data_IF_397440870140
#
_entry.id   IF_397440870140
#
_cell.length_a   1.000
_cell.length_b   1.000
_cell.length_c   1.000
_cell.angle_alpha   90.00
_cell.angle_beta   90.00
_cell.angle_gamma   90.00
#
_symmetry.space_group_name_H-M   'P 1'
#
loop_
_entity.id
_entity.type
_entity.pdbx_description
1 polymer ?
#
# COMPACT_ATOMS: atom_id res chain seq x y z
N UNK A 1 18.93 96.28 -10.89
CA UNK A 1 18.36 94.72 -10.38
C UNK A 1 19.15 93.14 -11.19
N UNK A 2 19.80 93.35 -12.44
CA UNK A 2 20.19 92.13 -12.56
C UNK A 2 21.33 91.18 -11.96
N UNK A 3 22.81 92.49 -11.62
CA UNK A 3 23.54 92.05 -11.15
C UNK A 3 23.61 91.16 -9.78
N UNK A 4 22.20 91.51 -9.28
CA UNK A 4 21.95 90.66 -7.52
C UNK A 4 21.73 89.38 -7.91
N UNK A 5 20.89 89.35 -9.07
CA UNK A 5 20.50 87.93 -9.54
C UNK A 5 21.26 86.99 -9.66
N UNK A 6 22.08 87.30 -10.71
CA UNK A 6 23.20 86.49 -11.50
C UNK A 6 24.70 86.37 -10.17
N UNK A 7 24.77 86.91 -9.19
CA UNK A 7 25.59 86.76 -8.19
C UNK A 7 24.72 85.74 -7.24
N UNK A 8 23.34 85.54 -6.97
CA UNK A 8 22.89 84.23 -6.39
C UNK A 8 22.79 83.20 -7.05
N UNK A 9 22.86 83.48 -8.52
CA UNK A 9 22.65 81.80 -9.69
C UNK A 9 23.67 80.84 -9.31
N UNK A 10 24.88 82.32 -9.16
CA UNK A 10 26.75 81.83 -9.35
C UNK A 10 26.60 80.78 -7.79
N UNK A 11 25.93 81.41 -6.67
CA UNK A 11 26.26 80.79 -5.67
C UNK A 11 25.09 79.87 -5.16
N UNK A 12 24.59 79.46 -6.04
CA UNK A 12 23.64 78.52 -5.84
C UNK A 12 24.44 77.45 -6.71
N UNK A 13 24.85 77.78 -8.03
CA UNK A 13 25.28 76.50 -8.81
C UNK A 13 26.58 76.32 -8.10
N UNK A 14 27.51 76.94 -7.39
CA UNK A 14 28.59 76.73 -6.55
C UNK A 14 28.19 75.46 -5.32
N UNK A 15 27.50 76.05 -4.36
CA UNK A 15 26.72 75.41 -3.58
C UNK A 15 26.04 73.68 -4.07
N UNK A 16 25.34 73.75 -5.30
CA UNK A 16 24.75 72.60 -5.84
C UNK A 16 25.98 71.53 -6.48
N UNK A 17 27.48 72.28 -6.84
CA UNK A 17 28.52 71.96 -7.49
C UNK A 17 28.79 70.78 -6.59
N UNK A 18 29.35 71.62 -5.12
CA UNK A 18 30.06 71.42 -3.95
C UNK A 18 29.52 70.02 -3.36
N UNK A 19 27.78 70.19 -3.03
CA UNK A 19 26.99 69.24 -3.16
C UNK A 19 27.22 67.82 -3.48
N UNK A 20 27.14 68.14 -4.71
CA UNK A 20 27.28 66.93 -5.60
C UNK A 20 28.75 66.50 -5.70
N UNK A 21 29.56 67.42 -5.62
CA UNK A 21 31.37 66.41 -5.01
C UNK A 21 31.24 65.62 -4.27
N UNK A 22 30.53 66.30 -3.22
CA UNK A 22 30.60 65.64 -1.67
C UNK A 22 29.61 64.26 -1.74
N UNK A 23 28.38 64.48 -2.44
CA UNK A 23 27.77 63.33 -2.89
C UNK A 23 28.76 62.19 -3.44
N UNK A 24 29.51 62.72 -5.16
CA UNK A 24 29.92 61.18 -6.09
C UNK A 24 31.30 60.81 -5.56
N UNK A 25 32.30 61.77 -4.98
CA UNK A 25 33.55 61.27 -4.36
C UNK A 25 33.40 61.25 -2.93
N UNK A 26 33.08 62.18 -2.24
CA UNK A 26 33.51 62.16 -0.82
C UNK A 26 32.71 61.10 -0.06
N UNK A 27 31.75 60.77 -0.30
CA UNK A 27 30.70 59.43 0.54
C UNK A 27 31.34 58.22 0.01
N UNK A 28 31.42 57.67 -1.12
CA UNK A 28 31.66 56.17 -1.62
C UNK A 28 33.23 55.85 -0.86
N UNK A 29 34.02 57.00 -1.12
CA UNK A 29 35.35 57.03 -0.60
C UNK A 29 35.24 56.13 1.08
N UNK A 30 34.53 57.14 1.83
CA UNK A 30 34.38 57.47 3.05
C UNK A 30 33.96 55.44 3.02
N UNK A 31 32.59 55.59 2.41
CA UNK A 31 32.38 53.90 2.39
C UNK A 31 32.76 52.91 2.37
N UNK A 32 33.50 52.79 1.12
CA UNK A 32 34.75 51.91 1.02
C UNK A 32 35.83 51.60 1.80
N UNK A 33 36.45 52.58 2.68
CA UNK A 33 36.84 52.24 3.97
C UNK A 33 36.56 51.73 5.00
N UNK A 34 35.55 52.40 5.35
CA UNK A 34 34.22 51.72 6.10
C UNK A 34 34.20 50.41 6.03
N UNK A 35 33.73 49.69 5.19
CA UNK A 35 33.81 48.47 4.81
C UNK A 35 34.98 47.84 4.32
N UNK A 36 36.13 47.83 3.97
CA UNK A 36 37.44 47.59 4.07
C UNK A 36 37.56 46.98 5.60
N UNK A 37 37.74 48.58 6.34
CA UNK A 37 38.14 48.16 8.09
C UNK A 37 37.30 47.09 8.73
N UNK A 38 35.66 46.80 7.92
CA UNK A 38 35.05 46.06 8.93
C UNK A 38 35.42 44.29 8.57
N UNK A 39 35.68 44.30 6.96
CA UNK A 39 36.14 43.06 6.60
C UNK A 39 37.41 42.60 7.03
N UNK A 40 38.69 43.37 7.42
CA UNK A 40 39.53 43.02 7.94
C UNK A 40 38.76 42.70 9.83
N UNK A 41 38.27 43.46 10.43
CA UNK A 41 38.00 42.29 11.89
C UNK A 41 37.69 41.41 11.73
N UNK A 42 36.36 40.76 10.73
CA UNK A 42 35.86 40.03 10.59
C UNK A 42 36.73 38.83 10.36
N UNK A 43 37.97 39.47 9.34
CA UNK A 43 38.87 38.23 8.69
C UNK A 43 39.73 37.70 10.40
N UNK A 44 40.20 39.01 10.90
CA UNK A 44 40.94 38.57 12.19
C UNK A 44 39.98 37.81 13.03
N UNK A 45 38.90 38.20 13.42
CA UNK A 45 38.03 37.32 14.07
C UNK A 45 38.02 35.78 13.92
N UNK A 46 37.80 35.86 12.63
CA UNK A 46 37.82 34.15 12.02
C UNK A 46 39.22 33.17 12.19
N UNK A 47 40.15 34.22 12.40
CA UNK A 47 42.29 33.73 12.29
C UNK A 47 41.78 33.45 13.72
N UNK A 48 41.46 34.36 14.32
CA UNK A 48 41.91 33.79 15.85
C UNK A 48 40.63 32.74 16.63
N UNK A 49 39.54 32.85 15.69
CA UNK A 49 38.95 30.90 15.99
C UNK A 49 39.79 30.00 15.85
N UNK A 50 39.84 30.21 14.38
CA UNK A 50 40.59 28.77 13.71
C UNK A 50 41.71 28.80 14.52
N UNK A 51 42.32 29.77 14.85
CA UNK A 51 44.14 29.09 15.94
C UNK A 51 43.53 28.96 17.43
N UNK A 52 42.52 29.17 17.67
CA UNK A 52 41.91 28.19 18.93
C UNK A 52 41.58 27.27 18.40
N UNK A 53 40.54 26.73 18.10
CA UNK A 53 40.37 25.44 17.31
C UNK A 53 41.35 24.88 16.76
N UNK A 54 42.58 25.00 16.53
CA UNK A 54 43.77 24.11 16.19
C UNK A 54 44.35 23.98 17.32
N UNK A 55 44.49 24.85 18.39
CA UNK A 55 45.27 24.58 19.30
C UNK A 55 44.72 23.43 20.70
N UNK A 56 43.15 23.78 20.33
CA UNK A 56 42.28 22.76 21.14
C UNK A 56 42.27 21.26 20.83
N UNK A 57 41.80 21.01 19.09
CA UNK A 57 42.38 19.70 18.47
C UNK A 57 44.10 19.01 18.70
N UNK A 58 44.92 20.21 18.84
CA UNK A 58 46.50 19.73 19.05
C UNK A 58 46.57 19.03 20.37
N UNK A 59 45.75 19.77 21.25
CA UNK A 59 45.68 19.14 22.89
C UNK A 59 45.39 17.86 23.39
N UNK A 60 43.95 17.74 22.57
CA UNK A 60 43.11 16.36 22.11
C UNK A 60 43.67 15.26 21.68
N UNK A 61 44.43 15.67 20.13
CA UNK A 61 45.42 14.59 19.89
C UNK A 61 46.52 14.24 20.79
N UNK A 62 47.10 15.37 21.67
CA UNK A 62 48.37 14.71 22.57
C UNK A 62 48.09 14.02 23.78
N UNK A 63 46.61 13.60 24.54
CA UNK A 63 46.05 12.66 25.16
C UNK A 63 45.40 11.63 24.81
N UNK A 64 45.72 11.07 23.49
CA UNK A 64 44.98 10.41 22.84
C UNK A 64 45.96 8.90 22.69
N UNK A 65 46.97 9.35 23.35
CA UNK A 65 47.97 8.11 23.32
C UNK A 65 48.35 7.53 24.58
N UNK A 66 47.50 8.25 26.09
CA UNK A 66 47.77 7.44 26.69
C UNK A 66 46.95 6.24 26.84
N UNK A 67 47.81 5.19 27.37
CA UNK A 67 47.28 3.74 27.91
C UNK A 67 45.97 3.10 28.07
N UNK A 68 45.34 4.37 28.91
CA UNK A 68 44.25 3.89 29.19
C UNK A 68 43.13 4.52 28.65
N UNK A 69 43.21 5.21 27.45
CA UNK A 69 42.54 5.95 26.30
C UNK A 69 42.38 4.46 25.14
N UNK A 70 43.69 3.75 24.89
CA UNK A 70 43.72 2.99 23.90
C UNK A 70 43.28 1.69 24.95
N UNK A 71 43.34 1.37 25.98
CA UNK A 71 42.44 0.45 26.49
C UNK A 71 41.29 0.30 26.64
N UNK A 72 40.49 1.21 26.72
CA UNK A 72 39.35 1.38 26.63
C UNK A 72 38.51 1.82 25.13
N UNK A 73 39.53 1.98 24.10
CA UNK A 73 38.88 1.80 22.82
C UNK A 73 38.75 0.33 22.31
N UNK A 74 40.10 -0.65 23.12
CA UNK A 74 40.16 -1.88 22.76
C UNK A 74 38.74 -2.53 23.37
N UNK A 75 38.74 -2.08 24.55
CA UNK A 75 37.41 -2.83 25.03
C UNK A 75 36.37 -2.22 24.87
N UNK A 76 35.90 -1.15 24.24
CA UNK A 76 34.68 -1.14 23.53
C UNK A 76 34.33 -1.54 21.78
N UNK A 77 35.67 -1.57 21.45
CA UNK A 77 35.72 -2.20 19.96
C UNK A 77 35.38 -3.63 20.47
N UNK A 78 35.58 -4.38 21.17
CA UNK A 78 35.18 -5.39 21.39
C UNK A 78 33.87 -5.90 21.87
N UNK A 79 32.97 -4.81 22.76
CA UNK A 79 32.25 -4.67 23.23
C UNK A 79 31.28 -4.54 21.95
N UNK A 80 31.73 -3.87 21.09
CA UNK A 80 30.67 -3.48 20.02
C UNK A 80 30.89 -4.74 18.23
N UNK A 81 32.05 -5.84 18.85
CA UNK A 81 31.31 -6.85 17.89
C UNK A 81 30.74 -7.33 18.79
N UNK A 82 30.94 -8.19 19.80
CA UNK A 82 29.97 -8.59 20.29
C UNK A 82 28.18 -8.41 20.08
N UNK A 83 28.01 -6.74 20.31
CA UNK A 83 26.52 -6.17 20.29
C UNK A 83 26.06 -6.56 18.53
N UNK A 84 26.82 -6.44 17.86
CA UNK A 84 27.31 -6.54 16.12
C UNK A 84 26.34 -8.18 15.99
N UNK A 85 27.50 -9.09 16.67
CA UNK A 85 27.45 -10.45 16.26
C UNK A 85 25.98 -10.78 16.97
N UNK A 86 25.31 -9.90 18.07
CA UNK A 86 24.55 -10.57 18.67
C UNK A 86 23.19 -9.95 17.89
N UNK A 87 23.15 -8.51 17.39
CA UNK A 87 22.16 -7.89 16.00
C UNK A 87 22.36 -9.28 15.44
N UNK A 88 23.25 -9.27 14.38
CA UNK A 88 22.94 -10.46 13.25
C UNK A 88 22.29 -11.65 13.05
N UNK A 89 22.65 -12.66 14.64
CA UNK A 89 21.63 -13.54 14.90
C UNK A 89 20.47 -13.17 15.54
N UNK A 90 20.72 -12.29 15.89
CA UNK A 90 18.76 -11.92 16.40
C UNK A 90 17.89 -11.57 14.45
N UNK A 91 18.48 -10.65 13.76
CA UNK A 91 18.33 -10.55 12.41
C UNK A 91 17.57 -11.75 11.78
N UNK A 92 18.64 -12.95 11.69
CA UNK A 92 18.89 -14.30 10.62
C UNK A 92 17.41 -14.88 11.48
N UNK A 93 17.58 -14.84 13.31
CA UNK A 93 16.37 -15.67 13.38
C UNK A 93 14.74 -14.89 12.72
N UNK A 94 14.76 -13.93 12.71
CA UNK A 94 13.90 -12.77 12.75
C UNK A 94 13.07 -13.07 10.64
N UNK A 95 14.39 -13.29 10.21
CA UNK A 95 13.92 -13.11 9.09
C UNK A 95 13.71 -14.74 8.07
N UNK A 96 14.20 -15.88 8.88
CA UNK A 96 13.89 -17.05 9.33
C UNK A 96 12.35 -17.52 9.71
N UNK A 97 11.73 -17.12 10.67
CA UNK A 97 11.19 -16.85 11.60
C UNK A 97 9.43 -15.62 10.84
N UNK A 98 10.14 -14.78 9.65
CA UNK A 98 8.82 -14.12 8.69
C UNK A 98 9.27 -15.16 7.43
N UNK A 99 9.79 -15.76 7.17
CA UNK A 99 9.59 -16.92 5.88
C UNK A 99 8.88 -18.08 6.10
N UNK A 100 9.56 -18.30 7.35
CA UNK A 100 8.10 -19.41 7.67
C UNK A 100 6.85 -19.20 7.71
N UNK A 101 6.54 -17.97 8.22
CA UNK A 101 4.80 -17.14 8.51
C UNK A 101 4.59 -17.29 7.00
N UNK A 102 5.49 -16.82 6.55
CA UNK A 102 5.06 -16.76 4.53
C UNK A 102 4.50 -18.15 4.29
N UNK A 103 5.19 -18.92 4.18
CA UNK A 103 5.06 -20.18 3.71
C UNK A 103 3.94 -20.87 4.59
N UNK A 104 3.31 -20.22 5.49
CA UNK A 104 2.68 -20.67 6.31
C UNK A 104 0.73 -20.28 5.50
N UNK A 105 0.98 -18.88 5.21
CA UNK A 105 0.37 -18.30 4.75
C UNK A 105 -0.08 -18.97 2.79
N UNK A 106 0.95 -19.13 2.36
CA UNK A 106 1.19 -19.36 0.85
C UNK A 106 0.30 -20.92 1.40
N UNK A 107 0.93 -22.14 2.10
CA UNK A 107 0.12 -22.91 2.43
C UNK A 107 -1.49 -22.96 2.79
N UNK A 108 -1.68 -22.16 3.72
CA UNK A 108 -2.96 -22.29 3.91
C UNK A 108 -4.10 -21.56 3.03
N UNK A 109 -3.63 -20.63 2.07
CA UNK A 109 -4.22 -20.03 0.73
C UNK A 109 -4.64 -21.37 -0.11
N UNK A 110 -3.11 -21.88 -0.60
CA UNK A 110 -3.31 -22.67 -1.37
C UNK A 110 -4.71 -24.12 -1.06
N UNK A 111 -4.58 -24.43 0.49
CA UNK A 111 -5.38 -25.09 0.95
C UNK A 111 -6.68 -24.61 0.74
N UNK A 112 -7.45 -23.42 0.64
CA UNK A 112 -8.12 -22.98 0.71
C UNK A 112 -8.74 -22.38 -0.52
N UNK A 113 -7.62 -22.55 -1.28
CA UNK A 113 -8.56 -22.78 -3.23
C UNK A 113 -8.65 -24.45 -3.08
N UNK A 114 -8.02 -24.96 -2.52
CA UNK A 114 -8.51 -26.38 -2.85
C UNK A 114 -9.33 -26.89 -2.89
N UNK A 115 -10.16 -26.41 -1.26
CA UNK A 115 -11.38 -26.64 -0.91
C UNK A 115 -12.29 -25.03 -1.61
N UNK A 116 -11.84 -24.72 -2.09
CA UNK A 116 -12.85 -23.71 -2.99
C UNK A 116 -13.53 -24.49 -4.59
N UNK A 117 -12.69 -25.41 -4.66
CA UNK A 117 -13.22 -25.86 -5.80
C UNK A 117 -14.31 -26.83 -5.90
N UNK A 118 -15.16 -26.39 -6.64
CA UNK A 118 -16.64 -26.86 -6.82
C UNK A 118 -16.79 -28.97 -6.53
N UNK A 119 -17.25 -29.29 -6.31
CA UNK A 119 -17.46 -30.63 -6.07
C UNK A 119 -17.95 -31.44 -7.47
N UNK A 120 -17.12 -32.17 -8.22
CA UNK A 120 -17.81 -32.74 -9.32
C UNK A 120 -19.55 -33.00 -9.23
N UNK A 121 -20.32 -32.77 -10.21
CA UNK A 121 -21.82 -33.23 -9.68
C UNK A 121 -21.37 -34.90 -10.65
N UNK A 122 -20.96 -34.50 -11.64
CA UNK A 122 -20.93 -35.87 -12.48
C UNK A 122 -20.00 -35.31 -14.05
N UNK A 123 -20.21 -36.27 -14.61
CA UNK A 123 -19.62 -36.07 -16.64
C UNK A 123 -21.01 -35.93 -17.58
N UNK A 124 -20.86 -34.86 -19.05
CA UNK A 124 -21.89 -34.74 -19.55
C UNK A 124 -21.25 -36.35 -20.55
N UNK A 125 -21.94 -36.97 -20.77
CA UNK A 125 -22.54 -38.40 -21.70
C UNK A 125 -22.30 -38.22 -23.29
N UNK A 126 -23.48 -37.17 -23.14
CA UNK A 126 -23.73 -36.34 -24.63
C UNK A 126 -24.07 -35.31 -24.72
N UNK A 127 -24.46 -34.46 -26.05
CA UNK A 127 -24.92 -33.15 -25.93
C UNK A 127 -26.08 -33.20 -27.34
N UNK A 128 -27.01 -32.99 -27.72
CA UNK A 128 -27.84 -33.19 -28.33
C UNK A 128 -28.10 -31.82 -28.93
N UNK A 129 -27.53 -31.70 -30.10
CA UNK A 129 -27.67 -29.81 -30.18
C UNK A 129 -29.06 -29.73 -30.47
N UNK A 130 -29.95 -30.36 -31.32
CA UNK A 130 -31.03 -30.32 -32.15
C UNK A 130 -32.18 -29.42 -31.39
N UNK A 131 -31.92 -29.92 -29.46
CA UNK A 131 -32.69 -30.28 -29.34
C UNK A 131 -32.11 -29.22 -27.90
N UNK A 132 -31.57 -28.59 -27.17
CA UNK A 132 -29.90 -28.23 -26.84
C UNK A 132 -30.44 -28.44 -25.33
N UNK A 133 -30.74 -29.79 -25.62
CA UNK A 133 -30.59 -30.86 -24.59
C UNK A 133 -29.38 -31.34 -23.57
N UNK A 134 -28.54 -31.06 -22.60
CA UNK A 134 -27.30 -31.90 -21.97
C UNK A 134 -27.61 -33.41 -21.53
N UNK A 135 -26.92 -34.47 -21.84
CA UNK A 135 -27.40 -35.53 -20.89
C UNK A 135 -25.89 -35.78 -20.31
N UNK A 136 -26.17 -35.98 -18.81
CA UNK A 136 -24.81 -36.13 -18.23
C UNK A 136 -25.24 -37.30 -17.19
N UNK A 137 -24.46 -38.01 -16.31
CA UNK A 137 -24.36 -39.13 -15.61
C UNK A 137 -23.58 -38.28 -14.30
N UNK A 138 -24.24 -38.59 -13.08
CA UNK A 138 -24.06 -37.85 -12.27
C UNK A 138 -22.76 -39.19 -11.60
N UNK A 139 -21.83 -38.19 -11.07
CA UNK A 139 -20.36 -39.04 -10.48
C UNK A 139 -20.56 -38.49 -8.72
N UNK A 140 -20.66 -38.92 -7.78
CA UNK A 140 -20.93 -38.32 -6.52
C UNK A 140 -22.18 -38.43 -5.63
N UNK A 141 -21.85 -38.41 -4.26
CA UNK A 141 -22.96 -38.66 -3.59
C UNK A 141 -23.82 -37.41 -3.56
N UNK A 142 -24.03 -36.36 -4.43
CA UNK A 142 -24.96 -35.26 -4.11
C UNK A 142 -26.24 -35.51 -5.05
N UNK A 143 -27.27 -35.50 -4.33
CA UNK A 143 -28.55 -35.44 -4.45
C UNK A 143 -29.10 -34.37 -5.88
N UNK A 144 -28.97 -34.76 -7.18
CA UNK A 144 -29.48 -34.25 -8.15
C UNK A 144 -31.31 -33.82 -8.17
N UNK A 145 -31.47 -32.86 -8.05
CA UNK A 145 -32.58 -32.33 -7.96
C UNK A 145 -33.45 -32.39 -9.40
N UNK A 146 -34.56 -32.12 -9.97
CA UNK A 146 -35.27 -31.42 -11.05
C UNK A 146 -35.41 -30.17 -10.51
N UNK A 147 -34.93 -28.75 -11.73
CA UNK A 147 -34.82 -27.84 -11.25
C UNK A 147 -33.38 -26.81 -10.65
N UNK A 148 -32.51 -28.36 -10.65
CA UNK A 148 -31.51 -27.39 -10.07
C UNK A 148 -30.67 -26.81 -10.98
N UNK A 149 -29.50 -25.96 -10.79
CA UNK A 149 -29.13 -25.41 -12.32
C UNK A 149 -27.68 -25.54 -12.40
N UNK A 150 -27.19 -26.46 -12.99
CA UNK A 150 -25.59 -26.66 -13.80
C UNK A 150 -24.96 -26.44 -14.66
N UNK A 151 -23.78 -25.86 -13.98
CA UNK A 151 -23.09 -24.97 -14.68
C UNK A 151 -21.97 -26.38 -15.85
N UNK A 152 -21.33 -26.72 -16.56
CA UNK A 152 -20.28 -27.52 -17.81
C UNK A 152 -19.50 -26.36 -17.57
N UNK A 153 -18.23 -26.98 -16.53
CA UNK A 153 -17.01 -26.55 -16.53
C UNK A 153 -16.03 -27.23 -17.40
N UNK A 154 -15.18 -26.78 -18.44
CA UNK A 154 -13.90 -27.38 -18.91
C UNK A 154 -12.96 -26.68 -18.23
N UNK A 155 -11.82 -27.46 -18.01
CA UNK A 155 -10.54 -26.72 -17.30
C UNK A 155 -11.07 -25.65 -16.23
N UNK A 156 -10.56 -24.56 -16.66
CA UNK A 156 -10.90 -23.61 -15.63
C UNK A 156 -11.96 -22.44 -16.27
N UNK A 157 -12.46 -23.00 -17.09
CA UNK A 157 -13.89 -21.82 -17.60
C UNK A 157 -15.28 -22.84 -17.62
N UNK A 158 -16.41 -22.00 -17.48
CA UNK A 158 -17.58 -22.59 -17.63
C UNK A 158 -18.11 -22.10 -19.10
N UNK A 159 -18.94 -23.33 -19.33
CA UNK A 159 -18.95 -23.58 -21.13
C UNK A 159 -20.61 -23.19 -21.60
N UNK A 160 -21.29 -23.90 -20.18
CA UNK A 160 -22.45 -23.37 -20.54
C UNK A 160 -23.35 -23.37 -18.98
N UNK A 161 -24.58 -23.26 -18.81
CA UNK A 161 -25.31 -23.43 -17.85
C UNK A 161 -26.63 -24.05 -18.53
N UNK A 162 -26.77 -25.19 -17.89
CA UNK A 162 -28.31 -25.93 -18.33
C UNK A 162 -29.44 -25.82 -16.57
N UNK A 163 -30.40 -26.52 -16.76
CA UNK A 163 -31.54 -26.82 -16.03
C UNK A 163 -31.63 -28.03 -15.99
N UNK A 164 -31.81 -29.13 -14.72
CA UNK A 164 -31.77 -30.14 -14.97
C UNK A 164 -33.14 -30.15 -14.85
N UNK A 165 -33.76 -31.13 -15.86
CA UNK A 165 -35.70 -31.44 -16.11
C UNK A 165 -36.05 -32.49 -15.67
N UNK A 166 -35.51 -33.97 -16.03
CA UNK A 166 -35.13 -34.90 -14.86
C UNK A 166 -34.22 -36.17 -15.02
N UNK A 167 -35.01 -37.13 -14.63
CA UNK A 167 -33.75 -38.41 -14.54
C UNK A 167 -34.63 -39.72 -15.45
N UNK A 168 -33.79 -39.98 -16.39
CA UNK A 168 -34.26 -40.95 -17.16
C UNK A 168 -34.43 -42.49 -16.19
N UNK A 169 -35.25 -42.90 -16.39
CA UNK A 169 -35.18 -44.44 -15.19
C UNK A 169 -34.20 -45.54 -15.73
N UNK A 170 -34.50 -45.34 -17.28
CA UNK A 170 -34.09 -46.36 -18.06
C UNK A 170 -32.12 -46.70 -18.00
N UNK A 171 -31.93 -45.66 -18.37
CA UNK A 171 -30.82 -45.30 -18.66
C UNK A 171 -29.73 -44.40 -17.23
N UNK A 172 -30.49 -44.31 -16.24
CA UNK A 172 -29.92 -43.69 -15.33
C UNK A 172 -29.10 -42.11 -15.43
N UNK A 173 -29.29 -41.74 -16.94
CA UNK A 173 -28.56 -40.64 -16.73
C UNK A 173 -29.92 -39.37 -16.80
N UNK A 174 -29.17 -38.19 -16.52
CA UNK A 174 -30.09 -36.79 -15.72
C UNK A 174 -30.21 -36.02 -17.35
N UNK A 175 -31.26 -35.60 -17.92
CA UNK A 175 -31.12 -34.58 -18.86
C UNK A 175 -31.53 -33.18 -18.42
N UNK A 176 -31.07 -32.03 -18.97
CA UNK A 176 -30.56 -30.55 -18.58
C UNK A 176 -31.05 -29.85 -19.99
N UNK A 177 -31.94 -29.39 -19.73
CA UNK A 177 -31.90 -28.14 -21.03
C UNK A 177 -31.16 -27.15 -20.58
N UNK A 178 -30.16 -26.94 -21.93
CA UNK A 178 -29.28 -25.60 -21.62
C UNK A 178 -30.11 -24.14 -21.57
N UNK A 179 -29.43 -23.02 -20.67
CA UNK A 179 -30.61 -21.79 -20.77
C UNK A 179 -29.24 -21.68 -21.26
N UNK A 180 -30.18 -20.40 -22.68
CA UNK A 180 -28.95 -19.75 -22.63
C UNK A 180 -28.24 -18.41 -21.85
N UNK A 181 -27.35 -18.92 -21.45
CA UNK A 181 -26.39 -18.04 -20.48
C UNK A 181 -26.16 -16.58 -21.22
N UNK A 182 -27.05 -15.56 -20.68
CA UNK A 182 -26.69 -14.23 -20.41
C UNK A 182 -25.34 -13.83 -19.70
N UNK A 183 -23.97 -14.11 -20.11
CA UNK A 183 -23.18 -13.93 -19.17
C UNK A 183 -22.99 -12.34 -19.56
N UNK A 184 -23.07 -11.95 -18.67
CA UNK A 184 -23.14 -10.57 -18.32
C UNK A 184 -21.55 -9.96 -19.29
N UNK A 185 -22.01 -9.21 -20.12
CA UNK A 185 -21.14 -8.76 -20.99
C UNK A 185 -19.52 -9.07 -20.66
N UNK A 186 -18.50 -10.03 -20.28
CA UNK A 186 -17.61 -10.45 -20.76
C UNK A 186 -17.55 -11.16 -21.87
N UNK A 187 -17.26 -10.40 -23.22
CA UNK A 187 -16.83 -10.81 -24.18
C UNK A 187 -15.39 -11.55 -24.40
N UNK A 188 -15.17 -12.22 -23.74
CA UNK A 188 -13.96 -13.04 -24.04
C UNK A 188 -14.21 -13.59 -25.18
N UNK A 189 -12.88 -13.59 -25.93
CA UNK A 189 -12.96 -13.72 -27.60
C UNK A 189 -12.86 -15.19 -27.86
N UNK A 190 -13.16 -16.69 -27.29
CA UNK A 190 -13.42 -17.74 -27.43
C UNK A 190 -14.46 -18.32 -27.95
N UNK A 191 -14.48 -18.40 -29.24
CA UNK A 191 -15.11 -18.62 -30.88
C UNK A 191 -16.13 -19.09 -30.43
N UNK A 192 -17.52 -18.97 -30.79
CA UNK A 192 -18.70 -19.78 -30.11
C UNK A 192 -18.41 -21.38 -30.67
N UNK A 193 -17.66 -21.66 -31.14
CA UNK A 193 -17.93 -23.08 -31.13
C UNK A 193 -17.36 -24.01 -30.20
N UNK A 194 -15.97 -23.08 -29.25
CA UNK A 194 -15.67 -23.81 -28.13
C UNK A 194 -16.70 -23.78 -26.82
N UNK A 195 -17.48 -22.78 -27.15
CA UNK A 195 -19.06 -23.06 -26.36
C UNK A 195 -19.77 -24.05 -26.40
N UNK A 196 -19.77 -25.07 -26.89
CA UNK A 196 -20.88 -26.13 -27.10
C UNK A 196 -20.40 -27.14 -26.40
N UNK A 197 -20.70 -27.83 -24.83
CA UNK A 197 -20.57 -29.16 -24.75
C UNK A 197 -19.93 -30.29 -24.85
N UNK A 198 -19.25 -31.05 -24.28
CA UNK A 198 -18.72 -31.73 -25.21
C UNK A 198 -18.53 -33.50 -24.11
N UNK A 199 -18.68 -34.42 -24.83
CA UNK A 199 -18.74 -35.87 -23.95
C UNK A 199 -17.46 -35.84 -23.07
N UNK A 200 -17.74 -35.71 -22.12
CA UNK A 200 -16.35 -35.70 -20.60
C UNK A 200 -15.79 -34.64 -20.23
N UNK A 201 -16.58 -33.00 -20.35
CA UNK A 201 -16.53 -32.06 -19.69
C UNK A 201 -17.34 -32.54 -18.45
N UNK A 202 -16.52 -31.58 -17.24
CA UNK A 202 -17.53 -31.79 -16.09
C UNK A 202 -18.81 -31.11 -15.58
N UNK A 203 -19.57 -31.99 -14.90
CA UNK A 203 -20.84 -31.12 -14.58
C UNK A 203 -20.61 -30.60 -13.10
N UNK A 204 -21.00 -29.38 -12.49
CA UNK A 204 -20.78 -28.86 -11.56
C UNK A 204 -21.65 -28.15 -10.90
N UNK A 205 -21.95 -27.88 -9.70
CA UNK A 205 -23.47 -27.05 -9.48
C UNK A 205 -22.83 -25.17 -10.19
N UNK A 206 -23.89 -24.64 -10.41
CA UNK A 206 -23.64 -23.54 -10.94
C UNK A 206 -22.83 -22.70 -10.02
N UNK A 207 -21.90 -21.74 -9.92
CA UNK A 207 -21.21 -20.92 -8.65
C UNK A 207 -22.62 -19.53 -9.40
N UNK A 208 -22.92 -19.99 -10.24
CA UNK A 208 -23.98 -18.19 -10.61
C UNK A 208 -25.13 -18.08 -9.74
N UNK A 209 -25.34 -17.40 -8.69
CA UNK A 209 -26.52 -16.79 -8.58
C UNK A 209 -27.77 -16.80 -9.48
N UNK A 210 -28.85 -17.28 -9.02
CA UNK A 210 -29.83 -17.05 -10.80
C UNK A 210 -30.72 -15.99 -9.99
N UNK A 211 -31.04 -15.15 -10.67
CA UNK A 211 -32.02 -14.07 -10.82
C UNK A 211 -33.09 -14.30 -9.83
N UNK A 212 -33.38 -15.59 -9.72
CA UNK A 212 -34.46 -15.88 -8.58
C UNK A 212 -33.88 -15.73 -7.17
N UNK A 213 -33.02 -16.08 -6.64
CA UNK A 213 -32.10 -16.36 -5.69
C UNK A 213 -32.18 -14.70 -4.79
N UNK A 214 -31.49 -13.57 -5.44
CA UNK A 214 -31.73 -12.18 -5.52
C UNK A 214 -33.26 -11.70 -4.75
N UNK A 215 -33.89 -12.60 -5.51
CA UNK A 215 -34.76 -11.88 -5.02
C UNK A 215 -35.35 -12.19 -3.41
N UNK A 216 -34.94 -13.44 -3.03
CA UNK A 216 -34.86 -14.09 -1.92
C UNK A 216 -34.42 -13.33 -0.36
N UNK A 217 -33.05 -12.32 -1.25
CA UNK A 217 -32.00 -12.02 0.02
C UNK A 217 -32.38 -10.62 0.04
N UNK A 218 -33.35 -10.50 -0.38
CA UNK A 218 -33.98 -8.59 0.02
C UNK A 218 -35.41 -8.64 0.59
N UNK A 219 -36.02 -9.73 1.05
CA UNK A 219 -37.23 -9.26 2.18
C UNK A 219 -37.02 -9.67 3.35
N UNK A 220 -36.10 -8.94 4.16
CA UNK A 220 -36.50 -9.44 5.81
C UNK A 220 -37.75 -8.66 5.73
N UNK A 221 -38.78 -8.68 6.28
CA UNK A 221 -39.99 -7.93 6.44
C UNK A 221 -39.32 -7.43 8.07
N UNK A 222 -40.08 -6.22 8.13
CA UNK A 222 -39.22 -5.03 9.72
C UNK A 222 -39.98 -5.74 10.35
N UNK A 223 -39.19 -6.51 11.65
CA UNK A 223 -39.58 -6.82 13.07
C UNK A 223 -40.32 -5.19 13.45
N UNK A 224 -41.22 -5.71 14.49
CA UNK A 224 -41.99 -4.76 14.92
C UNK A 224 -41.21 -4.53 15.87
N UNK A 225 -41.35 -2.64 16.47
CA UNK A 225 -40.62 -2.16 17.38
C UNK A 225 -40.39 -2.56 19.30
N UNK A 226 -39.82 -3.12 19.25
CA UNK A 226 -39.57 -3.54 20.96
C UNK A 226 -38.67 -2.35 21.45
N UNK A 227 -40.02 -2.07 22.68
CA UNK A 227 -39.23 -1.13 23.54
C UNK A 227 -38.63 -1.90 24.96
N UNK A 228 -37.36 -1.77 25.19
CA UNK A 228 -36.89 -1.67 26.32
C UNK A 228 -35.71 -1.06 26.68
N UNK A 229 -34.93 -0.12 27.13
CA UNK A 229 -33.84 0.68 27.12
C UNK A 229 -33.30 -0.35 28.19
N UNK A 230 -31.54 -0.76 27.92
CA UNK A 230 -30.73 -1.68 28.68
C UNK A 230 -30.33 -0.29 29.56
N UNK A 231 -29.82 -0.44 30.96
CA UNK A 231 -28.92 0.34 31.77
C UNK A 231 -27.73 0.06 31.65
N UNK A 232 -26.98 1.14 31.62
CA UNK A 232 -25.83 1.53 31.52
C UNK A 232 -24.93 1.50 33.05
N UNK A 233 -23.31 0.63 33.20
CA UNK A 233 -23.01 0.68 34.01
C UNK A 233 -22.49 1.54 34.61
N UNK A 234 -22.30 1.73 36.04
CA UNK A 234 -21.33 2.59 37.04
C UNK A 234 -20.28 2.21 36.97
N UNK A 235 -19.13 3.27 36.50
CA UNK A 235 -18.03 3.38 36.68
C UNK A 235 -17.68 3.91 38.20
N UNK A 236 -17.61 2.85 39.34
CA UNK A 236 -16.81 3.11 40.68
C UNK A 236 -15.31 3.89 40.32
N UNK A 237 -14.96 5.46 40.75
CA UNK A 237 -13.83 5.78 40.56
C UNK A 237 -13.51 6.06 41.74
N UNK A 238 -12.55 4.86 42.35
CA UNK A 238 -11.60 4.73 43.55
C UNK A 238 -10.28 5.87 43.16
N UNK A 239 -10.74 6.86 44.17
CA UNK A 239 -9.16 7.40 43.90
C UNK A 239 -8.05 7.19 44.72
N UNK A 240 -7.10 6.63 44.60
CA UNK A 240 -5.98 6.33 45.85
C UNK A 240 -5.02 7.85 45.95
N UNK A 241 -5.25 7.92 46.96
CA UNK A 241 -3.86 8.85 47.47
C UNK A 241 -2.62 8.49 47.22
N UNK A 242 -1.60 9.21 46.92
CA UNK A 242 0.08 9.28 46.54
C UNK A 242 0.31 9.79 47.88
N UNK A 243 1.68 9.38 48.50
CA UNK A 243 2.30 10.13 49.33
C UNK A 243 2.77 11.06 49.20
#
# INVERSE_FOLDING_TARGET
MNAFRATILVLLIATVGLMFYAFTVLLPARQMQYEMYQTQLKINEYEKRQQEHDARMSQLGKDVDAPEVAAARAAAEEEAKKNEAELNAAEETSVLASAKRRQEIEEAATAAEDAAKPSPLGAVTAYLEDCAVLLFKAEGNMPVNEGLIIAVQREDYIVCEATVDGRDEESGQYTAAIKEANFGGVKDPVAEENRKPRPGDVVIVSPFLSSRDLRLENYTPPAPPSETPEPMPEIEAVLTPVP
#
